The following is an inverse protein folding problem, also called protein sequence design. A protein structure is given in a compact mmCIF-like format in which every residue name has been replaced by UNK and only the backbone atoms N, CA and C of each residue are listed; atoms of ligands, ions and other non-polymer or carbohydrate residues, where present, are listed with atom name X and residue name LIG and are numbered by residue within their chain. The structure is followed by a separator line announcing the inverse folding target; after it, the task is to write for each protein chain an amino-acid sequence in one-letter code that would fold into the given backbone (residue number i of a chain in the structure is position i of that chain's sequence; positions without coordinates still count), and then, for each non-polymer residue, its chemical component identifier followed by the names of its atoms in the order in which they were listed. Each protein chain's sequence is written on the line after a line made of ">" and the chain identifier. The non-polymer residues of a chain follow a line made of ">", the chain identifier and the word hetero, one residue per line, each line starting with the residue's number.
data_IF_289457930716
#
_entry.id   IF_289457930716
#
_cell.length_a   1.000
_cell.length_b   1.000
_cell.length_c   1.000
_cell.angle_alpha   90.00
_cell.angle_beta   90.00
_cell.angle_gamma   90.00
#
_symmetry.space_group_name_H-M   'P 1'
#
loop_
_entity.id
_entity.type
_entity.pdbx_description
1 polymer ?
#
# COMPACT_ATOMS: atom_id res chain seq x y z
N UNK A 1 0.60 24.70 27.84
CA UNK A 1 -0.16 22.95 28.27
C UNK A 1 -0.24 22.59 26.74
N UNK A 2 1.03 21.98 26.17
CA UNK A 2 0.80 21.36 25.03
C UNK A 2 -0.05 20.19 25.40
N UNK A 3 -1.09 20.21 25.07
CA UNK A 3 -1.89 18.86 24.77
C UNK A 3 -1.24 17.19 23.94
N UNK A 4 -0.53 16.43 24.31
CA UNK A 4 -0.10 15.58 24.00
C UNK A 4 -0.99 14.26 23.83
N UNK A 5 -2.21 14.58 22.42
CA UNK A 5 -2.77 14.00 22.03
C UNK A 5 -1.89 12.89 21.45
N UNK A 6 -1.60 11.61 21.85
CA UNK A 6 -0.89 10.47 21.09
C UNK A 6 -1.39 10.28 19.60
N UNK A 7 -1.14 10.41 18.69
CA UNK A 7 -1.36 10.47 17.49
C UNK A 7 -1.87 8.67 17.48
N UNK A 8 -1.65 7.88 17.80
CA UNK A 8 -2.03 6.54 17.88
C UNK A 8 -2.09 5.62 19.48
N UNK A 9 -2.77 4.81 18.60
CA UNK A 9 -3.18 4.15 20.44
C UNK A 9 -2.65 2.48 20.47
N UNK A 10 -2.71 2.29 21.73
CA UNK A 10 -2.28 0.44 21.26
C UNK A 10 -3.56 -0.30 20.71
N UNK A 11 -3.44 -1.37 19.86
CA UNK A 11 -4.24 -2.24 19.09
C UNK A 11 -4.29 -1.42 17.62
N UNK A 12 -4.20 -0.21 17.51
CA UNK A 12 -4.22 0.83 16.14
C UNK A 12 -3.76 0.27 14.84
N UNK A 13 -4.18 -0.30 13.73
CA UNK A 13 -3.59 -0.39 12.42
C UNK A 13 -2.75 0.84 12.16
N UNK A 14 -2.04 0.75 11.75
CA UNK A 14 -1.20 2.19 11.14
C UNK A 14 -0.84 1.12 9.66
N UNK A 15 -0.31 2.07 8.81
CA UNK A 15 0.69 2.14 7.64
C UNK A 15 1.80 3.03 7.83
N UNK A 16 2.50 2.38 7.55
CA UNK A 16 4.28 2.60 7.27
C UNK A 16 4.91 2.16 6.21
N UNK A 17 5.11 3.51 5.29
CA UNK A 17 6.06 3.78 4.31
C UNK A 17 6.94 2.63 3.95
N UNK A 18 6.42 1.88 2.85
CA UNK A 18 7.71 0.65 2.71
C UNK A 18 7.00 -0.54 3.78
N UNK A 19 6.83 -0.47 4.77
CA UNK A 19 6.30 -2.01 5.38
C UNK A 19 4.86 -1.98 5.57
N UNK A 20 4.09 -1.50 4.75
CA UNK A 20 2.83 -1.90 4.52
C UNK A 20 1.86 -1.45 6.08
N UNK A 21 0.81 -1.87 6.19
CA UNK A 21 -0.05 -2.19 7.48
C UNK A 21 1.01 -2.67 8.25
N UNK A 22 0.91 -2.29 9.70
CA UNK A 22 1.06 -2.72 10.84
C UNK A 22 0.60 -2.22 12.20
N UNK A 23 0.74 -3.07 13.19
CA UNK A 23 -0.32 -2.65 14.09
C UNK A 23 0.67 -2.12 15.55
N UNK A 24 -0.26 -1.12 16.11
CA UNK A 24 0.88 -0.81 17.38
C UNK A 24 0.56 -2.12 18.61
N UNK A 25 1.81 -2.28 19.44
CA UNK A 25 1.73 -3.18 20.17
C UNK A 25 1.48 -2.24 21.22
N UNK A 26 2.30 -1.66 21.49
CA UNK A 26 2.53 -0.93 22.34
C UNK A 26 3.42 0.52 22.74
N UNK A 27 3.09 1.20 24.03
CA UNK A 27 3.91 2.54 23.76
C UNK A 27 4.79 2.19 25.17
N UNK A 28 6.06 2.19 24.31
CA UNK A 28 7.24 2.37 25.35
C UNK A 28 8.35 3.43 26.11
N UNK A 29 8.60 3.78 26.87
CA UNK A 29 9.27 4.86 27.60
C UNK A 29 10.61 4.15 27.67
N UNK A 30 11.82 5.13 27.19
CA UNK A 30 13.20 4.10 27.46
C UNK A 30 13.65 5.63 27.52
N UNK A 31 14.85 5.61 28.16
CA UNK A 31 15.95 6.36 28.23
C UNK A 31 17.73 5.90 27.78
N UNK A 32 17.26 6.88 26.72
CA UNK A 32 18.52 6.68 25.89
C UNK A 32 19.33 8.23 25.70
N UNK A 33 20.37 7.83 26.08
CA UNK A 33 22.18 8.99 26.10
C UNK A 33 21.00 10.04 27.26
N UNK A 34 20.56 9.83 28.57
CA UNK A 34 20.16 10.52 29.65
C UNK A 34 18.74 11.14 29.07
N UNK A 35 18.31 11.38 27.77
CA UNK A 35 16.62 11.73 27.45
C UNK A 35 16.02 10.78 27.71
N UNK A 36 14.78 11.02 27.97
CA UNK A 36 13.33 10.32 28.09
C UNK A 36 12.93 10.07 26.84
N UNK A 37 12.64 9.40 25.98
CA UNK A 37 11.94 9.01 24.80
C UNK A 37 11.03 7.76 24.85
N UNK A 38 9.75 8.21 24.18
CA UNK A 38 8.78 7.87 24.02
C UNK A 38 8.62 6.96 22.33
N UNK A 39 8.50 5.62 22.54
CA UNK A 39 8.42 4.95 21.19
C UNK A 39 7.25 4.04 20.90
N UNK A 40 6.73 4.27 19.38
CA UNK A 40 5.60 3.15 19.21
C UNK A 40 6.18 2.15 18.84
N UNK A 41 6.15 0.49 19.12
CA UNK A 41 6.39 -0.87 19.09
C UNK A 41 5.40 -1.07 18.00
N UNK A 42 5.55 -0.97 16.58
CA UNK A 42 4.98 -1.21 15.64
C UNK A 42 4.85 -2.97 15.47
N UNK A 43 4.49 -3.73 14.92
CA UNK A 43 4.54 -5.70 14.73
C UNK A 43 3.72 -5.53 13.43
N UNK A 44 4.46 -5.51 12.30
CA UNK A 44 4.25 -6.45 11.03
C UNK A 44 4.17 -7.96 11.01
N UNK A 45 2.83 -8.25 10.64
CA UNK A 45 2.79 -9.77 10.64
C UNK A 45 3.36 -10.64 9.66
N UNK A 46 3.36 -9.91 8.60
CA UNK A 46 4.30 -10.54 7.09
C UNK A 46 5.49 -10.43 7.31
N UNK A 47 6.05 -9.83 7.96
CA UNK A 47 7.52 -9.96 7.60
C UNK A 47 7.77 -10.06 9.36
N UNK A 48 7.18 -10.50 9.45
CA UNK A 48 7.19 -11.04 11.09
C UNK A 48 8.24 -10.03 11.84
N UNK A 49 8.15 -8.34 11.95
CA UNK A 49 9.15 -7.77 11.97
C UNK A 49 8.46 -6.76 13.35
N UNK A 50 9.45 -6.10 14.17
CA UNK A 50 9.11 -5.44 14.66
C UNK A 50 9.41 -4.17 14.85
N UNK A 51 9.13 -2.95 14.80
CA UNK A 51 9.60 -1.40 14.34
C UNK A 51 9.22 -0.51 15.67
N UNK A 52 10.25 0.10 16.60
CA UNK A 52 10.25 1.11 17.40
C UNK A 52 10.54 2.51 17.03
N UNK A 53 9.13 3.52 16.76
CA UNK A 53 9.05 4.36 16.01
C UNK A 53 9.07 5.68 17.60
N UNK A 54 9.98 6.61 17.41
CA UNK A 54 10.28 7.64 18.12
C UNK A 54 9.03 8.55 17.93
N UNK A 55 7.78 8.56 19.01
CA UNK A 55 6.73 9.92 18.94
C UNK A 55 6.62 11.18 18.29
N UNK A 56 8.09 11.70 18.34
CA UNK A 56 8.40 13.01 17.62
C UNK A 56 8.46 12.76 16.33
N UNK A 57 8.90 11.62 15.85
CA UNK A 57 9.26 11.37 14.12
C UNK A 57 8.27 10.86 13.29
N UNK A 58 7.02 10.04 13.56
CA UNK A 58 5.97 9.29 13.22
C UNK A 58 5.45 10.13 11.94
N UNK A 59 5.00 11.71 12.18
CA UNK A 59 4.94 12.49 10.64
C UNK A 59 5.70 12.91 9.75
N UNK A 60 7.06 12.72 10.35
CA UNK A 60 8.27 12.73 9.33
C UNK A 60 8.51 11.59 8.48
N UNK A 61 8.56 11.02 9.40
CA UNK A 61 7.74 9.13 8.57
C UNK A 61 7.14 9.12 7.43
N UNK A 62 5.68 9.35 8.13
CA UNK A 62 4.92 9.68 6.87
C UNK A 62 3.87 8.43 7.40
N UNK A 63 4.05 8.44 8.88
CA UNK A 63 3.35 6.90 9.41
C UNK A 63 1.83 7.11 9.65
N UNK A 64 1.00 7.01 9.02
CA UNK A 64 -0.56 7.16 9.09
C UNK A 64 -1.52 5.92 9.36
N UNK A 65 -2.50 6.48 9.95
CA UNK A 65 -3.75 5.54 10.10
C UNK A 65 -4.43 5.18 8.77
N UNK A 66 -4.76 3.86 8.70
CA UNK A 66 -5.70 2.81 8.17
C UNK A 66 -6.57 4.02 7.22
N UNK A 67 -6.14 4.01 6.02
CA UNK A 67 -7.18 4.41 4.65
C UNK A 67 -8.20 4.65 5.09
N UNK A 68 -9.68 5.89 5.30
CA UNK A 68 -11.00 5.82 5.34
C UNK A 68 -11.78 4.86 4.31
N UNK A 69 -12.75 4.67 4.38
CA UNK A 69 -13.99 3.91 3.56
C UNK A 69 -14.13 4.46 2.30
N UNK A 70 -13.78 5.58 2.03
CA UNK A 70 -14.19 6.37 0.97
C UNK A 70 -12.68 6.54 0.00
N UNK A 71 -11.59 6.57 0.66
CA UNK A 71 -10.74 6.53 0.07
C UNK A 71 -9.84 4.74 -0.50
N UNK A 72 -10.56 3.89 0.10
CA UNK A 72 -10.65 2.26 -0.46
C UNK A 72 -11.65 2.71 -1.63
N UNK A 73 -13.29 2.87 -1.92
CA UNK A 73 -13.87 3.06 -2.67
C UNK A 73 -13.31 3.42 -3.85
N UNK A 74 -12.36 4.83 -3.72
CA UNK A 74 -12.05 5.62 -4.82
C UNK A 74 -10.61 5.00 -5.14
N UNK A 75 -9.71 3.97 -4.04
CA UNK A 75 -8.91 2.95 -4.88
C UNK A 75 -9.30 1.86 -6.32
N UNK A 76 -10.21 1.24 -5.10
CA UNK A 76 -11.60 0.30 -5.90
C UNK A 76 -11.67 0.93 -7.19
N UNK A 77 -12.39 1.93 -7.36
CA UNK A 77 -12.80 2.73 -8.21
C UNK A 77 -11.87 2.67 -9.65
N UNK A 78 -10.41 3.86 -8.95
CA UNK A 78 -9.20 3.46 -9.84
C UNK A 78 -8.66 2.35 -10.63
N UNK A 79 -8.84 0.92 -9.89
CA UNK A 79 -8.76 -0.08 -10.42
C UNK A 79 -9.59 -0.74 -11.70
N UNK A 80 -10.98 0.24 -11.48
CA UNK A 80 -11.53 -0.31 -12.64
C UNK A 80 -11.57 0.59 -13.98
N UNK A 81 -10.80 1.45 -13.89
CA UNK A 81 -10.90 2.58 -14.82
C UNK A 81 -9.61 1.87 -16.01
N UNK A 82 -9.23 2.44 -17.12
CA UNK A 82 -8.34 2.11 -18.21
C UNK A 82 -6.94 2.60 -17.60
N UNK A 83 -6.03 1.17 -17.50
CA UNK A 83 -4.49 1.79 -17.65
C UNK A 83 -4.02 2.74 -18.02
N UNK A 84 -3.20 3.46 -17.50
CA UNK A 84 -2.45 4.66 -17.82
C UNK A 84 -0.86 4.54 -18.16
N UNK A 85 -0.56 3.44 -19.09
CA UNK A 85 1.41 3.14 -19.15
C UNK A 85 1.67 4.16 -20.14
N UNK A 86 2.51 5.11 -19.75
CA UNK A 86 3.44 6.00 -20.33
C UNK A 86 4.23 5.68 -20.96
N UNK A 87 4.80 6.27 -22.58
CA UNK A 87 5.29 6.08 -23.50
C UNK A 87 7.26 6.02 -23.03
N UNK A 88 7.11 6.36 -22.10
CA UNK A 88 8.54 6.41 -21.45
C UNK A 88 9.49 5.30 -21.12
N UNK A 89 10.93 5.11 -20.92
CA UNK A 89 11.57 3.45 -20.67
C UNK A 89 10.90 3.23 -20.00
N UNK A 90 11.21 2.26 -19.20
CA UNK A 90 10.50 1.22 -18.18
C UNK A 90 11.44 1.57 -16.96
N UNK A 91 12.37 1.98 -16.98
CA UNK A 91 13.63 2.09 -15.73
C UNK A 91 13.14 3.34 -14.87
N UNK A 92 12.68 4.36 -15.56
CA UNK A 92 11.75 5.65 -15.30
C UNK A 92 10.58 5.39 -15.16
N UNK A 93 9.81 4.52 -15.55
CA UNK A 93 8.27 4.05 -15.20
C UNK A 93 8.74 3.21 -13.81
N UNK A 94 9.95 2.26 -13.46
CA UNK A 94 9.67 1.65 -11.94
C UNK A 94 10.42 2.38 -11.19
N UNK A 95 10.68 3.50 -11.62
CA UNK A 95 11.02 4.61 -10.34
C UNK A 95 9.91 4.91 -10.18
N UNK A 96 9.20 5.46 -11.30
CA UNK A 96 7.89 6.44 -10.60
C UNK A 96 6.91 5.24 -9.98
N UNK A 97 6.69 3.91 -10.53
CA UNK A 97 5.57 3.14 -9.56
C UNK A 97 6.60 2.56 -8.21
N UNK A 98 7.53 2.52 -7.96
CA UNK A 98 8.35 2.23 -6.53
C UNK A 98 7.62 3.33 -5.89
N UNK A 99 8.29 4.99 -6.66
CA UNK A 99 7.99 6.13 -5.32
C UNK A 99 6.18 6.24 -4.77
N UNK A 100 5.04 5.70 -5.98
CA UNK A 100 3.97 5.86 -5.57
C UNK A 100 3.76 4.41 -4.52
N UNK A 101 4.63 3.57 -4.33
CA UNK A 101 4.42 2.07 -3.81
C UNK A 101 5.07 2.43 -2.58
N UNK A 102 5.87 3.50 -2.28
CA UNK A 102 6.66 3.98 -1.29
C UNK A 102 5.87 4.98 -0.57
N UNK A 103 4.86 5.73 -1.43
CA UNK A 103 4.29 6.74 -0.88
C UNK A 103 3.14 6.49 0.30
N UNK A 104 2.85 5.58 0.28
CA UNK A 104 1.85 4.65 1.60
C UNK A 104 0.53 5.31 0.69
N UNK A 105 0.39 5.90 -0.18
CA UNK A 105 -0.89 6.64 -0.88
C UNK A 105 -1.67 5.16 -1.40
N UNK A 106 -3.03 4.58 -0.78
CA UNK A 106 -3.86 3.60 -1.09
C UNK A 106 -3.91 4.14 -2.93
N UNK A 107 -4.43 5.37 -3.37
CA UNK A 107 -5.04 5.50 -4.69
C UNK A 107 -4.06 5.21 -5.66
N UNK A 108 -2.42 5.93 -5.63
CA UNK A 108 -1.50 5.47 -5.75
C UNK A 108 -1.37 4.31 -6.32
N UNK A 109 -1.18 3.39 -4.76
CA UNK A 109 -1.07 1.61 -5.58
C UNK A 109 -2.10 1.33 -6.10
N UNK A 110 -3.20 1.60 -5.86
CA UNK A 110 -4.18 0.98 -7.01
C UNK A 110 -3.86 1.33 -8.39
N UNK A 111 -3.40 2.74 -8.68
CA UNK A 111 -3.05 2.94 -10.13
C UNK A 111 -2.08 2.38 -10.70
N UNK A 112 -0.85 1.72 -9.72
CA UNK A 112 0.30 1.02 -10.47
C UNK A 112 -0.36 -0.60 -10.41
N UNK A 113 -0.69 -0.84 -9.36
CA UNK A 113 -1.59 -2.53 -9.67
C UNK A 113 -2.51 -2.45 -11.15
N UNK A 114 -3.03 -1.41 -11.44
CA UNK A 114 -4.50 -1.53 -12.54
C UNK A 114 -2.99 -1.64 -13.61
N UNK A 115 -2.05 -0.05 -13.69
CA UNK A 115 -1.53 -0.33 -15.13
C UNK A 115 -0.35 -1.34 -15.26
N UNK A 116 0.08 -2.20 -14.15
CA UNK A 116 1.04 -3.32 -14.58
C UNK A 116 0.14 -4.43 -14.77
N UNK A 117 -1.07 -4.69 -13.89
CA UNK A 117 -1.62 -5.44 -14.42
C UNK A 117 -2.16 -5.82 -15.92
N UNK A 118 -1.82 -7.09 -16.33
CA UNK A 118 -1.86 -8.13 -17.66
C UNK A 118 -2.83 -9.30 -17.81
N UNK A 119 -4.13 -9.24 -18.32
CA UNK A 119 -5.04 -10.31 -18.81
C UNK A 119 -4.26 -11.20 -19.33
N UNK A 120 -4.84 -12.71 -19.01
CA UNK A 120 -4.17 -14.07 -19.97
C UNK A 120 -3.95 -13.75 -21.18
N UNK A 121 -4.67 -13.32 -22.03
CA UNK A 121 -5.00 -13.19 -23.92
C UNK A 121 -3.49 -12.09 -24.13
N UNK A 122 -2.74 -11.74 -23.36
CA UNK A 122 -1.68 -10.91 -23.44
C UNK A 122 -0.10 -10.90 -22.91
N UNK A 123 0.57 -10.94 -23.63
CA UNK A 123 2.44 -11.45 -23.32
C UNK A 123 2.56 -11.37 -21.95
N UNK A 124 3.46 -12.39 -21.19
CA UNK A 124 3.91 -12.34 -20.05
C UNK A 124 4.63 -11.29 -19.67
N UNK A 125 4.57 -10.40 -18.32
CA UNK A 125 4.80 -9.37 -18.26
C UNK A 125 6.33 -10.16 -17.28
N UNK A 126 7.36 -9.00 -17.92
CA UNK A 126 8.95 -9.12 -17.40
C UNK A 126 9.09 -9.30 -16.20
N UNK A 127 9.81 -10.28 -15.56
CA UNK A 127 10.36 -10.49 -14.31
C UNK A 127 10.21 -9.30 -13.30
N UNK A 128 10.67 -8.21 -13.43
CA UNK A 128 10.32 -6.34 -13.03
C UNK A 128 9.31 -6.65 -13.03
N UNK A 129 8.23 -6.49 -13.92
CA UNK A 129 7.44 -5.63 -13.87
C UNK A 129 6.41 -6.50 -12.90
N UNK A 130 6.77 -7.92 -12.86
CA UNK A 130 5.80 -8.50 -12.63
C UNK A 130 6.40 -8.49 -10.49
N UNK A 131 7.65 -8.45 -10.34
CA UNK A 131 8.13 -8.02 -8.51
C UNK A 131 7.53 -6.52 -8.03
N UNK A 132 7.12 -5.25 -9.34
CA UNK A 132 6.48 -4.45 -8.31
C UNK A 132 4.73 -4.39 -8.35
N UNK A 133 4.36 -5.19 -9.58
CA UNK A 133 3.24 -5.77 -9.71
C UNK A 133 2.66 -6.60 -8.37
N UNK A 134 3.49 -7.36 -7.99
CA UNK A 134 3.43 -8.79 -6.38
C UNK A 134 3.73 -7.57 -5.77
N UNK A 135 4.05 -6.83 -5.83
CA UNK A 135 4.81 -5.29 -4.24
C UNK A 135 3.41 -4.87 -4.24
N UNK A 136 2.86 -3.81 -4.85
CA UNK A 136 2.06 -2.96 -5.16
C UNK A 136 0.55 -3.90 -4.67
N UNK A 137 -0.09 -4.88 -4.93
CA UNK A 137 -0.67 -5.52 -5.14
C UNK A 137 -1.38 -6.28 -3.72
N UNK A 138 0.43 -6.98 -2.77
CA UNK A 138 0.28 -7.03 -1.97
C UNK A 138 0.11 -6.27 -0.65
N UNK A 139 0.29 -4.74 -1.12
CA UNK A 139 -0.16 -3.29 -0.67
C UNK A 139 -1.10 -3.33 -0.17
N UNK A 140 -2.06 -3.26 -1.60
CA UNK A 140 -3.39 -2.91 -1.49
C UNK A 140 -4.43 -3.75 -1.16
N UNK A 141 -3.68 -5.13 -1.01
CA UNK A 141 -5.01 -6.09 -0.51
C UNK A 141 -4.23 -6.74 0.90
N UNK A 142 -3.64 -6.09 1.70
CA UNK A 142 -3.31 -5.62 2.75
C UNK A 142 -4.10 -4.49 3.52
N UNK A 143 -4.27 -3.61 3.05
CA UNK A 143 -5.00 -2.53 3.20
C UNK A 143 -6.13 -2.61 3.73
N UNK A 144 -6.67 -3.43 2.64
CA UNK A 144 -8.30 -3.57 1.98
C UNK A 144 -8.74 -5.00 3.01
N UNK A 145 -7.48 -5.99 3.62
CA UNK A 145 -7.71 -6.92 4.58
C UNK A 145 -8.10 -6.06 5.78
N UNK A 146 -7.37 -4.92 6.22
CA UNK A 146 -7.19 -4.78 7.18
C UNK A 146 -8.53 -3.90 7.79
N UNK A 147 -9.01 -3.26 6.45
CA UNK A 147 -10.72 -2.17 6.63
C UNK A 147 -11.55 -3.15 6.24
N UNK A 148 -11.90 -4.20 5.91
CA UNK A 148 -12.88 -5.35 5.45
C UNK A 148 -12.82 -6.47 6.68
N UNK A 149 -11.88 -6.67 7.33
CA UNK A 149 -11.58 -6.98 8.88
C UNK A 149 -11.34 -8.86 7.83
N UNK A 150 -10.65 -8.99 6.51
CA UNK A 150 -10.66 -10.18 6.40
C UNK A 150 -8.70 -10.43 5.61
N UNK A 151 -8.65 -11.58 5.47
CA UNK A 151 -7.13 -12.44 5.27
C UNK A 151 -6.84 -11.27 3.94
N UNK A 152 -5.52 -11.36 4.15
CA UNK A 152 -4.93 -10.97 2.56
C UNK A 152 -5.12 -11.47 1.44
N UNK A 153 -5.01 -13.06 1.31
CA UNK A 153 -5.65 -13.97 0.07
C UNK A 153 -6.62 -13.64 -0.34
N UNK A 154 -7.97 -13.90 0.45
CA UNK A 154 -9.26 -12.84 -0.10
C UNK A 154 -9.10 -11.71 -0.65
N UNK A 155 -8.50 -10.98 0.46
CA UNK A 155 -8.90 -9.41 -0.08
C UNK A 155 -8.09 -9.32 -1.47
N UNK A 156 -6.61 -10.36 -1.89
CA UNK A 156 -6.15 -10.04 -3.02
C UNK A 156 -6.34 -10.79 -4.63
N UNK A 157 -7.57 -11.59 -3.82
CA UNK A 157 -8.47 -12.76 -5.01
C UNK A 157 -9.40 -11.34 -5.62
N UNK A 158 -10.07 -10.69 -4.81
CA UNK A 158 -10.93 -9.82 -5.08
C UNK A 158 -10.77 -8.56 -5.52
N UNK A 159 -9.27 -8.15 -5.16
CA UNK A 159 -8.70 -7.32 -6.03
C UNK A 159 -8.26 -7.56 -8.19
N UNK A 160 -7.88 -8.86 -7.81
CA UNK A 160 -7.30 -9.65 -9.20
C UNK A 160 -8.82 -9.83 -9.87
N UNK A 161 -9.97 -10.50 -9.18
CA UNK A 161 -10.99 -10.67 -10.17
C UNK A 161 -11.82 -9.22 -10.41
N UNK A 162 -11.49 -8.04 -9.47
CA UNK A 162 -11.82 -6.67 -10.38
C UNK A 162 -11.50 -6.52 -11.46
N UNK A 163 -10.02 -6.54 -11.59
CA UNK A 163 -9.11 -6.49 -12.53
C UNK A 163 -9.10 -7.50 -13.99
N UNK A 164 -9.41 -8.67 -13.70
CA UNK A 164 -10.04 -9.70 -14.69
C UNK A 164 -11.37 -9.21 -15.40
N UNK A 165 -12.17 -8.64 -14.56
CA UNK A 165 -13.44 -8.56 -14.89
C UNK A 165 -13.19 -6.63 -15.88
N UNK A 166 -12.82 -6.60 -15.32
CA UNK A 166 -12.60 -4.71 -15.92
C UNK A 166 -11.42 -4.12 -17.22
N UNK A 167 -10.26 -4.99 -16.56
CA UNK A 167 -8.76 -4.78 -17.43
C UNK A 167 -9.55 -5.60 -19.15
N UNK A 168 -9.43 -6.86 -19.76
CA UNK A 168 -9.77 -6.83 -20.64
C UNK A 168 -10.98 -6.34 -22.04
N UNK A 169 -12.01 -5.23 -21.18
CA UNK A 169 -12.62 -3.86 -21.95
C UNK A 169 -11.56 -2.98 -22.28
N UNK A 170 -10.49 -2.93 -21.71
CA UNK A 170 -9.61 -1.99 -22.28
C UNK A 170 -8.12 -2.10 -23.17
N UNK A 171 -7.75 -3.35 -23.36
CA UNK A 171 -7.20 -4.59 -24.79
C UNK A 171 -8.15 -4.80 -25.57
N UNK A 172 -9.16 -5.01 -26.09
CA UNK A 172 -9.99 -5.52 -26.95
C UNK A 172 -10.04 -3.88 -27.73
N UNK A 173 -10.05 -2.39 -27.41
CA UNK A 173 -10.21 -1.46 -27.74
C UNK A 173 -9.42 -0.68 -28.44
N UNK A 174 -7.85 -1.36 -28.31
CA UNK A 174 -6.33 -1.46 -28.89
C UNK A 174 -6.21 -1.81 -30.18
N UNK A 175 -6.41 -2.93 -30.37
CA UNK A 175 -6.22 -3.64 -31.32
C UNK A 175 -7.40 -2.70 -33.26
N UNK A 176 -8.02 -1.98 -32.64
CA UNK A 176 -9.14 -1.35 -33.41
C UNK A 176 -8.92 0.29 -34.22
N UNK A 177 -7.59 0.43 -33.61
CA UNK A 177 -7.29 2.03 -33.55
C UNK A 177 -5.77 2.50 -34.10
#
# INVERSE_FOLDING_TARGET
>A
MASTANAFTVGDYVVYPKHGVGRVVELQREEIAGMQLELYVLRFEKERMTLRVPVNKVEAIGMRKLSSDKTLKQAMETLKGKPKVKRTMWSRRAQEYEAKINSGDLVSIAEVTRDLFRPEDQPEQSYSERQIFEAASSRLARELAAMEETDEPTALNKILDVLREHAPQYYDSAEEA
#
